data_IF_238919265687
#
_entry.id   IF_238919265687
#
_cell.length_a   1.000
_cell.length_b   1.000
_cell.length_c   1.000
_cell.angle_alpha   90.00
_cell.angle_beta   90.00
_cell.angle_gamma   90.00
#
_symmetry.space_group_name_H-M   'P 1'
#
loop_
_entity.id
_entity.type
_entity.pdbx_description
1 polymer ?
#
# COMPACT_ATOMS: atom_id res chain seq x y z
N UNK A 1 -8.81 16.62 17.74
CA UNK A 1 -7.90 15.74 18.66
C UNK A 1 -6.98 16.30 19.59
N UNK A 2 -7.81 17.43 20.35
CA UNK A 2 -7.37 18.36 21.32
C UNK A 2 -6.55 17.96 22.59
N UNK A 3 -6.69 16.83 22.79
CA UNK A 3 -5.50 15.43 23.71
C UNK A 3 -4.20 16.43 24.41
N UNK A 4 -3.99 16.31 25.30
CA UNK A 4 -2.55 17.22 25.42
C UNK A 4 -1.64 15.76 25.18
N UNK A 5 -1.90 14.35 25.99
CA UNK A 5 -1.25 13.37 26.25
C UNK A 5 -0.98 12.77 24.48
N UNK A 6 -2.06 13.17 23.40
CA UNK A 6 -1.76 12.31 21.99
C UNK A 6 -0.99 13.38 21.85
N UNK A 7 -0.87 14.71 21.71
CA UNK A 7 -0.33 15.87 21.05
C UNK A 7 1.38 15.60 21.49
N UNK A 8 1.61 15.36 22.49
CA UNK A 8 2.66 14.91 23.47
C UNK A 8 3.27 13.49 22.81
N UNK A 9 2.43 12.61 22.71
CA UNK A 9 3.39 11.42 22.07
C UNK A 9 3.47 11.22 20.55
N UNK A 10 2.76 12.75 19.80
CA UNK A 10 3.05 12.91 18.33
C UNK A 10 4.53 13.52 18.24
N UNK A 11 4.05 14.94 19.36
CA UNK A 11 5.37 15.59 19.05
C UNK A 11 7.09 14.90 19.34
N UNK A 12 6.54 13.75 20.36
CA UNK A 12 8.31 13.00 20.75
C UNK A 12 8.30 12.23 19.42
N UNK A 13 7.06 11.77 18.79
CA UNK A 13 7.63 10.27 17.23
C UNK A 13 7.78 11.41 15.74
N UNK A 14 7.71 12.63 16.13
CA UNK A 14 8.44 13.29 14.80
C UNK A 14 10.01 13.93 14.98
N UNK A 15 10.68 13.05 14.13
CA UNK A 15 12.21 13.52 13.98
C UNK A 15 12.28 14.68 13.59
N UNK A 16 13.53 15.56 14.40
CA UNK A 16 13.95 16.94 13.88
C UNK A 16 15.70 16.97 12.75
N UNK A 17 16.32 15.87 12.95
CA UNK A 17 17.16 15.31 12.04
C UNK A 17 16.93 15.59 10.59
N UNK A 18 17.44 16.33 9.88
CA UNK A 18 17.31 16.37 8.45
C UNK A 18 17.74 14.89 7.88
N UNK A 19 19.10 14.24 7.84
CA UNK A 19 19.51 13.27 7.84
C UNK A 19 18.61 11.98 8.05
N UNK A 20 17.92 11.56 9.00
CA UNK A 20 17.22 10.76 9.19
C UNK A 20 15.65 11.19 8.63
N UNK A 21 15.16 12.38 8.63
CA UNK A 21 14.07 12.44 7.52
C UNK A 21 14.12 12.15 5.89
N UNK A 22 15.64 12.70 5.58
CA UNK A 22 15.91 11.79 4.06
C UNK A 22 16.06 10.39 4.35
N UNK A 23 16.29 9.85 4.86
CA UNK A 23 16.70 8.50 5.47
C UNK A 23 15.29 8.02 5.27
N UNK A 24 14.07 8.72 6.27
CA UNK A 24 12.87 8.17 6.36
C UNK A 24 11.90 8.48 4.71
N UNK A 25 12.29 9.31 3.86
CA UNK A 25 12.00 9.37 2.77
C UNK A 25 12.80 8.54 1.47
N UNK A 26 13.43 8.12 1.82
CA UNK A 26 14.25 6.89 1.41
C UNK A 26 13.45 5.48 1.27
N UNK A 27 13.48 5.36 2.09
CA UNK A 27 13.17 3.95 3.31
C UNK A 27 11.34 4.15 2.58
N UNK A 28 10.45 5.15 2.30
CA UNK A 28 8.82 5.66 1.72
C UNK A 28 8.96 4.52 0.65
N UNK A 29 8.20 3.56 0.84
CA UNK A 29 7.63 2.99 -0.64
C UNK A 29 5.93 2.79 -0.18
N UNK A 30 5.49 3.37 -1.57
CA UNK A 30 3.71 3.36 -1.52
C UNK A 30 3.29 1.56 -1.42
N UNK A 31 2.38 1.20 -2.04
CA UNK A 31 1.74 0.20 -2.08
C UNK A 31 2.38 -0.60 -3.15
N UNK A 32 1.98 -2.21 -2.92
CA UNK A 32 3.29 -3.09 -3.63
C UNK A 32 2.30 -3.36 -5.22
N UNK A 33 2.42 -3.32 -6.24
CA UNK A 33 2.24 -3.24 -7.31
C UNK A 33 2.96 -4.14 -8.20
N UNK A 34 2.14 -4.84 -8.92
CA UNK A 34 3.40 -6.02 -9.50
C UNK A 34 2.64 -6.61 -10.50
N UNK A 35 2.80 -6.85 -12.03
CA UNK A 35 2.42 -8.07 -12.61
C UNK A 35 3.90 -9.27 -12.64
N UNK A 36 3.42 -10.24 -12.94
CA UNK A 36 4.03 -11.58 -12.54
C UNK A 36 4.30 -11.71 -14.19
N UNK A 37 5.48 -11.88 -14.53
CA UNK A 37 6.55 -11.40 -15.73
C UNK A 37 5.97 -12.96 -16.66
N UNK A 38 5.77 -14.05 -15.96
CA UNK A 38 4.91 -14.94 -16.30
C UNK A 38 3.72 -14.80 -17.88
N UNK A 39 3.02 -13.79 -17.20
CA UNK A 39 1.75 -13.88 -17.75
C UNK A 39 1.44 -13.03 -18.49
N UNK A 40 2.53 -12.03 -18.59
CA UNK A 40 2.53 -10.70 -19.17
C UNK A 40 2.43 -11.11 -20.69
N UNK A 41 1.01 -10.35 -21.42
CA UNK A 41 0.59 -9.93 -22.55
C UNK A 41 -0.16 -11.65 -23.09
N UNK A 42 -0.24 -12.61 -21.92
CA UNK A 42 -1.48 -13.44 -22.24
C UNK A 42 -2.59 -13.31 -21.83
N UNK A 43 -3.97 -14.01 -22.47
CA UNK A 43 -4.96 -13.76 -22.17
C UNK A 43 -4.96 -14.62 -21.39
N UNK A 44 -5.70 -14.74 -20.20
CA UNK A 44 -5.97 -16.04 -19.36
C UNK A 44 -7.48 -16.30 -18.76
N UNK A 45 -7.64 -16.92 -18.35
CA UNK A 45 -9.04 -17.85 -17.85
C UNK A 45 -9.61 -18.23 -17.30
N UNK A 46 -10.50 -17.79 -16.10
CA UNK A 46 -11.12 -18.37 -14.95
C UNK A 46 -9.83 -17.61 -13.47
N UNK A 47 -9.81 -16.16 -13.41
CA UNK A 47 -9.37 -15.91 -11.92
C UNK A 47 -9.92 -15.51 -11.20
N UNK A 48 -9.55 -16.19 -9.94
CA UNK A 48 -10.20 -15.33 -8.81
C UNK A 48 -9.23 -14.32 -8.20
N UNK A 49 -10.68 -13.24 -7.87
CA UNK A 49 -9.67 -11.96 -7.69
C UNK A 49 -9.81 -12.01 -5.77
N UNK A 50 -8.87 -12.00 -4.61
CA UNK A 50 -8.52 -11.45 -3.59
C UNK A 50 -8.70 -9.85 -2.73
N UNK A 51 -9.49 -9.47 -1.74
CA UNK A 51 -8.94 -8.10 -1.60
C UNK A 51 -8.69 -7.95 0.13
N UNK A 52 -7.92 -7.53 0.57
CA UNK A 52 -7.70 -7.35 2.21
C UNK A 52 -9.05 -6.09 2.23
N UNK A 53 -9.67 -6.46 3.31
CA UNK A 53 -10.80 -5.35 4.06
C UNK A 53 -10.47 -4.97 4.78
N UNK A 54 -10.18 -2.98 4.20
CA UNK A 54 -9.10 -2.48 4.18
C UNK A 54 -8.08 -2.23 5.15
N UNK A 55 -7.13 -2.62 4.08
CA UNK A 55 -5.37 -2.97 4.29
C UNK A 55 -4.76 -2.02 5.13
N UNK A 56 -4.75 -0.33 5.05
CA UNK A 56 -4.66 0.71 5.86
C UNK A 56 -4.39 0.71 7.09
N UNK A 57 -5.95 0.63 7.07
CA UNK A 57 -6.75 0.77 8.34
C UNK A 57 -6.19 -0.38 9.63
N UNK A 58 -6.30 -1.62 9.04
CA UNK A 58 -6.41 -2.72 9.94
C UNK A 58 -4.71 -2.98 10.14
N UNK A 59 -3.76 -2.29 9.67
CA UNK A 59 -2.16 -1.98 10.33
C UNK A 59 -2.14 -0.93 11.35
N UNK A 60 -3.11 0.10 10.54
CA UNK A 60 -3.37 1.60 11.30
C UNK A 60 -3.46 0.80 13.07
N UNK A 61 -4.38 0.04 13.42
CA UNK A 61 -4.95 -0.72 14.57
C UNK A 61 -4.15 -1.50 15.47
N UNK A 62 -3.92 -2.29 14.04
CA UNK A 62 -2.97 -3.88 14.43
C UNK A 62 -1.52 -3.44 15.21
N UNK A 63 -0.84 -3.00 14.58
CA UNK A 63 0.42 -3.23 14.61
C UNK A 63 1.37 -1.78 15.15
N UNK A 64 2.89 -2.17 16.08
CA UNK A 64 3.00 -1.47 16.82
C UNK A 64 4.00 -0.12 16.00
N UNK A 65 4.26 0.77 15.71
CA UNK A 65 4.84 1.96 15.39
C UNK A 65 6.03 2.89 16.13
N UNK A 66 6.96 3.67 15.51
CA UNK A 66 7.96 4.45 16.10
C UNK A 66 7.18 5.06 16.40
N UNK A 67 7.47 5.26 18.43
CA UNK A 67 6.89 6.15 18.83
C UNK A 67 8.03 7.09 19.69
N UNK A 68 9.26 7.52 19.11
CA UNK A 68 10.31 8.20 19.62
C UNK A 68 10.90 8.53 18.47
N UNK A 69 11.63 9.45 18.48
CA UNK A 69 12.71 9.82 17.47
C UNK A 69 13.80 8.45 17.62
N UNK A 70 14.64 8.83 15.98
CA UNK A 70 14.97 7.76 15.98
C UNK A 70 16.84 8.55 16.19
N UNK A 71 18.03 7.29 16.89
CA UNK A 71 18.86 7.37 17.62
C UNK A 71 19.70 6.83 16.36
N UNK A 72 21.00 7.09 16.13
CA UNK A 72 22.01 5.97 15.81
C UNK A 72 22.32 5.32 16.30
N UNK A 73 22.70 4.10 15.83
CA UNK A 73 23.90 3.09 17.02
C UNK A 73 24.49 2.29 15.83
N UNK A 74 25.73 1.45 16.79
CA UNK A 74 26.81 0.84 16.06
C UNK A 74 25.94 -0.48 15.98
N UNK A 75 25.54 -1.06 15.02
CA UNK A 75 25.44 -2.78 14.79
C UNK A 75 25.39 -3.01 13.49
N UNK A 76 25.96 -3.70 13.10
CA UNK A 76 26.38 -4.57 12.10
C UNK A 76 25.99 -5.88 11.61
N UNK A 77 25.22 -6.61 12.26
CA UNK A 77 24.61 -7.87 11.82
C UNK A 77 22.83 -7.72 12.23
N UNK A 78 22.02 -8.46 11.49
CA UNK A 78 20.56 -8.39 11.63
C UNK A 78 19.88 -8.54 12.90
N UNK A 79 20.81 -10.02 13.67
CA UNK A 79 20.65 -10.87 14.63
C UNK A 79 21.02 -9.83 15.90
N UNK A 80 21.60 -9.16 15.83
CA UNK A 80 21.59 -8.08 16.91
C UNK A 80 20.71 -7.08 16.96
N UNK A 81 19.37 -7.31 16.44
CA UNK A 81 18.22 -6.56 16.05
C UNK A 81 18.00 -6.85 17.30
N UNK A 82 17.15 -6.01 17.72
CA UNK A 82 15.77 -6.27 18.76
C UNK A 82 13.96 -6.39 18.15
N UNK A 83 13.46 -6.93 18.27
CA UNK A 83 12.20 -7.49 17.98
C UNK A 83 10.95 -6.03 18.58
N UNK A 84 11.44 -5.26 19.70
CA UNK A 84 10.97 -4.53 20.89
C UNK A 84 11.44 -2.87 19.86
N UNK A 85 12.46 -3.07 18.88
CA UNK A 85 12.79 -1.44 18.14
C UNK A 85 12.44 -1.07 16.71
N UNK A 86 11.71 -0.30 16.42
CA UNK A 86 12.09 0.18 14.42
C UNK A 86 12.86 0.37 14.83
N UNK A 87 13.74 0.48 13.54
CA UNK A 87 14.66 1.11 13.04
C UNK A 87 14.59 1.69 11.24
N UNK A 88 15.05 2.15 10.92
CA UNK A 88 15.69 2.23 9.76
C UNK A 88 16.96 1.83 9.01
N UNK A 89 17.71 1.52 8.35
CA UNK A 89 18.70 0.88 7.67
C UNK A 89 19.01 0.84 6.52
N UNK A 90 20.10 1.64 6.31
CA UNK A 90 20.79 1.94 4.39
C UNK A 90 21.54 0.57 5.10
N UNK A 91 21.28 -0.38 3.77
CA UNK A 91 22.36 -1.51 3.34
C UNK A 91 22.63 -1.87 2.40
N UNK A 92 23.83 -2.45 2.04
CA UNK A 92 24.27 -3.20 0.46
C UNK A 92 24.15 -4.53 0.35
N UNK A 93 23.99 -5.23 -0.08
CA UNK A 93 23.57 -6.28 -0.35
C UNK A 93 24.71 -7.09 -1.82
N UNK A 94 24.91 -8.02 -1.93
CA UNK A 94 26.57 -8.72 -2.39
C UNK A 94 25.51 -10.16 -3.24
N UNK A 95 25.30 -9.73 -4.99
CA UNK A 95 25.05 -11.28 -5.61
C UNK A 95 23.26 -11.80 -4.82
N UNK A 96 22.58 -10.96 -4.82
CA UNK A 96 21.22 -10.55 -4.25
C UNK A 96 20.03 -11.16 -5.71
N UNK A 97 19.56 -12.34 -5.28
CA UNK A 97 17.98 -12.74 -6.11
C UNK A 97 17.28 -13.12 -5.10
N UNK A 98 15.51 -13.15 -5.71
CA UNK A 98 14.38 -13.31 -5.84
C UNK A 98 14.55 -14.88 -6.12
N UNK A 99 14.02 -15.23 -4.86
CA UNK A 99 13.45 -16.63 -4.52
C UNK A 99 12.38 -17.05 -5.44
N UNK A 100 11.05 -15.38 -5.34
CA UNK A 100 10.21 -16.28 -6.07
C UNK A 100 10.22 -15.26 -7.75
N UNK A 101 8.43 -15.68 -8.63
CA UNK A 101 8.30 -14.83 -9.34
C UNK A 101 7.84 -13.66 -9.19
N UNK A 102 7.07 -13.21 -8.43
CA UNK A 102 7.22 -11.89 -7.64
C UNK A 102 8.07 -11.21 -7.46
N UNK A 103 8.92 -10.16 -7.86
CA UNK A 103 9.91 -9.23 -7.44
C UNK A 103 9.69 -8.08 -6.67
N UNK A 104 10.11 -8.40 -5.50
CA UNK A 104 9.69 -7.38 -4.75
C UNK A 104 10.39 -5.86 -3.97
N UNK A 105 11.31 -5.73 -4.93
CA UNK A 105 12.37 -4.95 -4.57
C UNK A 105 12.29 -3.69 -5.35
N UNK A 106 11.86 -2.42 -5.66
CA UNK A 106 11.91 -1.44 -6.70
C UNK A 106 13.16 -0.55 -6.84
N UNK A 107 13.71 -0.75 -8.35
CA UNK A 107 14.89 -0.13 -9.05
C UNK A 107 14.87 1.07 -8.65
N UNK A 108 13.90 1.95 -8.87
CA UNK A 108 13.42 3.68 -8.39
C UNK A 108 14.00 4.01 -6.92
N UNK A 109 14.17 3.00 -6.07
CA UNK A 109 14.56 2.81 -4.36
C UNK A 109 15.78 2.25 -4.28
N UNK A 110 16.28 2.19 -5.12
CA UNK A 110 17.80 2.01 -5.27
C UNK A 110 18.94 3.11 -5.07
N UNK A 111 19.73 3.40 -4.00
CA UNK A 111 20.53 4.23 -4.52
C UNK A 111 21.92 4.02 -5.42
N UNK A 112 22.02 2.57 -5.28
CA UNK A 112 22.98 2.07 -6.11
C UNK A 112 22.99 0.83 -6.39
N UNK A 113 23.16 0.51 -8.31
CA UNK A 113 22.74 -1.03 -8.74
C UNK A 113 24.21 -1.08 -9.33
N UNK A 114 24.18 -2.53 -9.79
CA UNK A 114 24.78 -2.64 -10.54
C UNK A 114 25.02 -4.30 -10.51
N UNK A 115 25.19 -4.73 -12.08
CA UNK A 115 24.78 -5.98 -12.54
C UNK A 115 23.33 -6.69 -12.67
N UNK A 116 22.32 -5.31 -12.66
CA UNK A 116 20.47 -5.62 -12.18
C UNK A 116 19.79 -6.50 -13.57
N UNK A 117 19.12 -6.68 -13.11
CA UNK A 117 17.98 -8.00 -13.75
C UNK A 117 16.98 -7.48 -13.54
N UNK A 118 16.03 -6.65 -14.69
CA UNK A 118 14.73 -6.32 -14.22
C UNK A 118 13.65 -7.07 -14.73
N UNK A 119 12.36 -7.29 -14.25
CA UNK A 119 11.05 -7.33 -13.94
C UNK A 119 10.11 -6.00 -14.01
N UNK A 120 8.93 -5.65 -15.03
CA UNK A 120 8.47 -4.28 -15.16
C UNK A 120 8.93 -3.46 -14.04
N UNK A 121 10.21 -2.83 -13.71
CA UNK A 121 11.01 -1.97 -13.01
C UNK A 121 11.32 -2.54 -11.02
N UNK A 122 11.53 -3.94 -11.70
CA UNK A 122 11.63 -4.57 -10.40
C UNK A 122 12.68 -5.47 -10.27
N UNK A 123 13.43 -5.49 -9.07
CA UNK A 123 14.34 -6.30 -9.47
C UNK A 123 14.62 -7.92 -9.48
N UNK A 124 15.19 -8.55 -10.33
CA UNK A 124 15.16 -10.26 -10.15
C UNK A 124 16.10 -10.28 -9.69
N UNK A 125 17.68 -9.71 -9.64
CA UNK A 125 19.04 -10.06 -9.30
C UNK A 125 19.64 -8.73 -9.81
N UNK A 126 20.92 -8.38 -8.63
CA UNK A 126 21.94 -7.75 -8.74
C UNK A 126 23.16 -7.95 -7.80
N UNK A 127 23.94 -7.60 -8.34
CA UNK A 127 25.73 -8.15 -8.53
C UNK A 127 26.08 -7.54 -7.22
N UNK A 128 25.29 -6.51 -7.05
CA UNK A 128 25.76 -5.15 -6.13
C UNK A 128 24.22 -4.16 -6.20
N UNK A 129 23.92 -3.50 -4.64
CA UNK A 129 22.44 -3.31 -4.85
C UNK A 129 22.64 -2.57 -3.13
N UNK A 130 22.60 -1.30 -3.59
CA UNK A 130 22.36 -0.10 -1.82
C UNK A 130 21.07 0.17 -2.31
N UNK A 131 20.23 0.55 -0.61
CA UNK A 131 19.10 0.78 -0.51
C UNK A 131 18.46 1.29 1.02
N UNK A 132 17.86 2.33 1.27
CA UNK A 132 17.21 2.36 2.56
C UNK A 132 15.91 1.90 3.02
N UNK A 133 15.90 1.07 3.90
CA UNK A 133 14.31 0.47 4.30
C UNK A 133 13.95 0.59 5.77
N UNK A 134 13.07 0.56 5.78
CA UNK A 134 12.05 0.16 7.49
C UNK A 134 12.76 -1.33 7.46
N UNK A 135 12.96 -1.36 8.71
CA UNK A 135 13.12 -3.15 9.49
C UNK A 135 12.26 -4.03 8.75
N UNK A 136 11.00 -3.67 8.58
CA UNK A 136 9.57 -4.27 8.02
C UNK A 136 10.31 -4.75 6.61
N UNK A 137 10.36 -4.08 5.84
CA UNK A 137 10.77 -4.08 4.44
C UNK A 137 12.11 -5.23 4.24
N UNK A 138 13.16 -4.55 4.95
CA UNK A 138 14.57 -5.25 5.41
C UNK A 138 14.48 -6.66 5.82
N UNK A 139 13.48 -6.92 7.00
CA UNK A 139 13.27 -8.33 7.52
C UNK A 139 12.53 -9.83 6.22
N UNK A 140 11.74 -8.40 5.89
CA UNK A 140 11.09 -9.47 4.41
C UNK A 140 12.40 -9.62 3.05
N UNK A 141 13.09 -8.79 2.81
CA UNK A 141 13.57 -8.63 2.33
C UNK A 141 14.86 -10.24 2.48
N UNK A 142 15.48 -10.24 3.89
CA UNK A 142 15.98 -11.13 4.02
C UNK A 142 15.50 -12.69 3.82
N UNK A 143 14.69 -12.49 3.88
CA UNK A 143 13.73 -14.00 3.59
C UNK A 143 13.05 -14.67 2.42
N UNK A 144 12.80 -13.64 1.35
CA UNK A 144 12.60 -13.64 -0.06
C UNK A 144 13.75 -13.48 -0.91
N UNK A 145 15.13 -13.30 -0.68
CA UNK A 145 15.93 -13.05 -1.25
C UNK A 145 17.28 -14.19 -1.06
N UNK A 146 17.51 -14.57 -2.07
CA UNK A 146 19.23 -15.08 -1.85
C UNK A 146 20.32 -14.13 -1.89
N UNK A 147 21.40 -13.84 -1.03
CA UNK A 147 22.13 -13.06 -1.72
C UNK A 147 23.76 -14.11 -0.63
N UNK A 148 24.81 -13.46 -1.29
CA UNK A 148 25.99 -13.82 -0.52
C UNK A 148 26.51 -13.08 0.87
N UNK A 149 26.43 -12.19 1.05
CA UNK A 149 26.54 -11.26 1.90
C UNK A 149 25.68 -10.06 2.00
N UNK A 150 25.73 -9.02 2.95
CA UNK A 150 25.14 -7.42 3.46
C UNK A 150 26.19 -6.84 4.25
N UNK A 151 25.62 -5.64 4.22
CA UNK A 151 26.70 -4.24 4.91
C UNK A 151 25.64 -3.46 5.69
N UNK A 152 25.66 -3.67 6.89
CA UNK A 152 24.68 -2.12 7.16
C UNK A 152 26.29 -0.88 7.24
N UNK A 153 25.29 0.14 6.18
CA UNK A 153 25.90 0.95 6.58
C UNK A 153 25.81 2.20 7.47
N UNK A 154 24.35 2.25 8.01
CA UNK A 154 23.94 3.09 8.63
C UNK A 154 22.28 2.28 9.31
N UNK A 155 22.33 2.20 10.83
CA UNK A 155 21.40 2.15 11.23
C UNK A 155 20.99 2.97 12.56
N UNK A 156 19.44 3.15 12.55
CA UNK A 156 18.79 4.50 13.47
C UNK A 156 17.47 3.45 14.49
N UNK A 157 17.75 3.27 15.51
CA UNK A 157 15.86 3.20 16.73
C UNK A 157 15.51 3.85 17.41
N UNK A 158 14.14 3.54 17.18
CA UNK A 158 13.32 4.23 17.84
C UNK A 158 12.33 3.06 18.23
N UNK A 159 11.55 3.76 19.66
CA UNK A 159 10.64 2.27 20.42
C UNK A 159 9.98 2.36 19.87
N UNK A 160 9.24 0.94 19.73
CA UNK A 160 7.60 0.63 19.06
C UNK A 160 6.89 0.26 20.22
N UNK A 161 6.03 1.44 19.87
CA UNK A 161 4.63 1.00 20.55
C UNK A 161 2.98 0.97 19.83
N UNK A 162 1.90 0.58 20.46
CA UNK A 162 0.99 0.67 18.95
C UNK A 162 0.25 1.98 19.33
N UNK A 163 -0.15 3.00 18.49
CA UNK A 163 -1.07 4.46 18.09
C UNK A 163 -1.59 4.26 19.64
N UNK A 164 -1.44 5.69 20.04
CA UNK A 164 -2.72 6.30 20.99
C UNK A 164 -4.09 5.67 20.77
N UNK A 165 -4.56 5.35 21.69
CA UNK A 165 -6.15 4.62 22.10
C UNK A 165 -6.86 5.41 21.55
N UNK A 166 -6.96 6.77 21.89
CA UNK A 166 -7.88 7.73 21.13
C UNK A 166 -7.52 7.54 19.44
N UNK A 167 -6.42 7.68 18.87
CA UNK A 167 -6.51 7.25 17.24
C UNK A 167 -6.65 6.14 16.57
N UNK A 168 -6.71 5.18 17.55
CA UNK A 168 -7.13 3.70 17.09
C UNK A 168 -8.86 3.98 17.12
N UNK A 169 -9.64 4.25 18.41
CA UNK A 169 -10.71 4.18 18.56
C UNK A 169 -11.39 4.99 16.78
N UNK A 170 -10.76 6.43 17.06
CA UNK A 170 -11.43 7.46 15.80
C UNK A 170 -11.27 5.99 14.33
N UNK A 171 -10.11 5.69 14.43
CA UNK A 171 -10.25 4.88 13.20
C UNK A 171 -11.13 3.78 13.29
N UNK A 172 -11.85 3.20 14.32
CA UNK A 172 -12.82 1.89 14.20
C UNK A 172 -13.99 2.67 14.55
N UNK A 173 -14.27 3.88 14.96
CA UNK A 173 -15.80 4.46 14.60
C UNK A 173 -15.60 4.81 13.49
N UNK A 174 -14.57 5.16 12.73
CA UNK A 174 -15.02 5.45 10.73
C UNK A 174 -15.31 3.85 10.08
N UNK A 175 -14.83 2.98 10.59
CA UNK A 175 -15.17 1.71 9.96
C UNK A 175 -16.21 0.94 10.25
N UNK A 176 -16.57 1.42 11.46
CA UNK A 176 -18.36 1.17 12.06
C UNK A 176 -18.94 1.51 10.95
N UNK A 177 -18.79 2.89 10.99
CA UNK A 177 -19.80 4.10 10.21
C UNK A 177 -19.70 3.34 8.46
N UNK A 178 -18.73 3.43 8.36
CA UNK A 178 -18.36 2.72 6.53
C UNK A 178 -19.09 1.60 6.72
N UNK A 179 -18.98 0.42 7.06
CA UNK A 179 -19.69 -0.87 7.06
C UNK A 179 -21.16 -0.69 7.21
N UNK A 180 -21.37 0.03 8.13
CA UNK A 180 -23.33 0.50 8.26
C UNK A 180 -24.09 1.08 7.02
N UNK A 181 -23.33 1.97 6.58
CA UNK A 181 -23.60 2.62 5.41
C UNK A 181 -23.24 1.91 3.97
N UNK A 182 -22.83 1.35 4.17
CA UNK A 182 -22.33 0.29 2.55
C UNK A 182 -23.64 -0.36 2.55
N UNK A 183 -24.01 0.09 0.86
CA UNK A 183 -25.10 -0.65 0.33
C UNK A 183 -26.29 -0.20 0.72
N UNK A 184 -26.51 0.75 1.50
CA UNK A 184 -28.20 1.12 2.21
C UNK A 184 -28.57 2.54 0.87
N UNK A 185 -29.54 2.38 0.41
CA UNK A 185 -30.57 2.88 0.02
C UNK A 185 -30.98 4.45 0.40
N UNK A 186 -29.83 5.44 -0.19
CA UNK A 186 -30.36 7.07 0.37
C UNK A 186 -28.81 7.07 0.87
N UNK A 187 -27.96 6.45 1.44
CA UNK A 187 -26.36 6.97 1.99
C UNK A 187 -25.60 6.72 1.58
N UNK A 188 -25.70 6.67 0.33
CA UNK A 188 -23.98 6.54 -0.38
C UNK A 188 -23.36 8.00 -0.37
N UNK A 189 -23.86 8.95 0.02
CA UNK A 189 -23.01 10.10 0.15
C UNK A 189 -22.32 9.98 1.71
N UNK A 190 -23.02 9.68 2.35
CA UNK A 190 -22.98 8.92 3.82
C UNK A 190 -21.29 8.31 3.66
N UNK A 191 -21.67 7.09 3.27
CA UNK A 191 -20.66 5.97 2.79
C UNK A 191 -19.60 6.65 2.42
N UNK A 192 -19.85 7.25 1.13
CA UNK A 192 -18.48 7.87 0.63
C UNK A 192 -17.58 9.00 1.67
N UNK A 193 -18.35 9.51 2.17
CA UNK A 193 -17.83 10.60 2.99
C UNK A 193 -16.82 9.70 4.27
N UNK A 194 -17.35 8.82 4.54
CA UNK A 194 -16.32 7.87 5.88
C UNK A 194 -15.44 7.37 5.42
N UNK A 195 -15.86 6.50 3.88
CA UNK A 195 -14.48 6.24 2.77
C UNK A 195 -14.07 6.96 2.92
N UNK A 196 -13.66 8.01 2.33
CA UNK A 196 -12.80 9.32 1.86
C UNK A 196 -11.77 9.62 2.96
N UNK A 197 -12.94 9.97 4.46
CA UNK A 197 -12.70 10.01 5.45
C UNK A 197 -11.40 8.94 6.18
N UNK A 198 -11.88 7.59 6.17
CA UNK A 198 -11.00 6.78 6.63
C UNK A 198 -9.71 6.46 5.42
N UNK A 199 -10.04 6.43 4.44
CA UNK A 199 -8.88 6.77 3.08
C UNK A 199 -7.37 7.85 3.56
N UNK A 200 -8.23 9.02 3.91
CA UNK A 200 -7.41 10.16 4.11
C UNK A 200 -6.46 10.28 5.36
N UNK A 201 -6.99 9.33 6.30
CA UNK A 201 -6.07 9.28 7.26
C UNK A 201 -4.33 8.85 7.58
N UNK A 202 -4.37 7.98 6.38
CA UNK A 202 -2.81 7.29 6.14
C UNK A 202 -2.10 8.14 4.83
N UNK A 203 -3.05 8.72 3.93
CA UNK A 203 -2.73 9.88 2.55
C UNK A 203 -1.92 11.30 3.42
N UNK A 204 -2.48 11.81 5.01
CA UNK A 204 -2.49 12.10 5.65
C UNK A 204 -0.74 12.23 6.11
N UNK A 205 -0.60 10.63 6.98
CA UNK A 205 0.46 10.46 7.46
C UNK A 205 1.64 10.60 6.49
N UNK A 206 1.47 10.47 5.26
CA UNK A 206 2.60 10.07 4.00
C UNK A 206 2.88 11.75 3.40
N UNK A 207 2.35 12.65 3.69
CA UNK A 207 2.10 14.04 2.81
C UNK A 207 3.52 14.43 3.50
N UNK A 208 4.25 14.86 1.94
CA UNK A 208 5.84 15.42 1.87
C UNK A 208 5.80 16.64 2.34
N UNK A 209 5.54 17.22 3.48
CA UNK A 209 5.29 18.89 3.75
C UNK A 209 6.86 19.74 3.60
N UNK A 210 7.76 18.96 3.27
CA UNK A 210 9.09 19.31 3.47
C UNK A 210 9.72 19.31 1.40
N UNK A 211 9.16 19.98 1.01
CA UNK A 211 9.57 19.88 -0.43
C UNK A 211 10.40 20.84 -1.10
N UNK A 212 11.39 20.79 -2.08
CA UNK A 212 12.60 21.12 -3.06
C UNK A 212 11.33 22.61 -3.48
N UNK A 213 12.13 23.99 -3.69
CA UNK A 213 11.23 24.68 -3.98
C UNK A 213 11.18 25.00 -5.87
N UNK A 214 9.92 24.68 -6.12
CA UNK A 214 10.23 25.18 -7.49
C UNK A 214 9.72 26.05 -8.17
N UNK A 215 10.91 27.14 -8.89
CA UNK A 215 11.15 28.32 -9.55
C UNK A 215 10.50 28.10 -10.63
N UNK A 216 9.79 29.63 -10.51
CA UNK A 216 9.26 30.02 -12.34
C UNK A 216 10.55 31.16 -12.91
N UNK A 217 10.57 31.35 -14.00
CA UNK A 217 11.67 32.59 -14.42
C UNK A 217 10.55 32.91 -15.39
N UNK A 218 10.18 34.43 -15.95
CA UNK A 218 9.61 35.09 -17.12
C UNK A 218 10.45 34.89 -18.30
N UNK A 219 11.84 34.53 -17.69
CA UNK A 219 12.70 34.52 -19.46
C UNK A 219 13.15 33.31 -19.56
N UNK A 220 12.68 32.52 -18.22
CA UNK A 220 13.39 30.47 -18.42
C UNK A 220 12.44 29.84 -18.49
N UNK A 221 10.95 30.15 -18.02
CA UNK A 221 9.66 29.43 -17.76
C UNK A 221 10.38 28.68 -16.60
N UNK A 222 10.00 27.11 -16.19
CA UNK A 222 10.10 26.19 -15.04
C UNK A 222 12.05 26.18 -15.22
N UNK A 223 12.57 26.46 -13.55
CA UNK A 223 14.14 26.32 -13.63
C UNK A 223 13.93 24.96 -12.84
N UNK A 224 15.24 24.10 -12.60
CA UNK A 224 15.39 22.70 -11.82
C UNK A 224 14.63 23.48 -10.39
N UNK A 225 14.26 22.58 -9.82
CA UNK A 225 13.91 22.67 -8.18
C UNK A 225 15.50 22.78 -7.62
N UNK A 226 15.17 24.40 -6.52
CA UNK A 226 16.17 24.29 -5.55
C UNK A 226 16.20 23.19 -4.56
N UNK A 227 17.46 22.39 -4.23
CA UNK A 227 17.10 21.73 -3.04
C UNK A 227 17.24 22.36 -1.74
N UNK A 228 16.39 22.05 -0.57
CA UNK A 228 16.87 22.50 0.87
C UNK A 228 17.84 22.38 1.22
N UNK A 229 18.68 23.12 1.92
CA UNK A 229 19.61 23.14 2.90
C UNK A 229 19.27 22.22 4.37
N UNK A 230 20.18 21.62 4.52
CA UNK A 230 19.84 21.02 6.01
C UNK A 230 19.15 21.48 6.89
N UNK A 231 19.87 23.17 7.22
CA UNK A 231 18.99 23.89 8.22
C UNK A 231 18.00 24.40 7.70
N UNK A 232 17.59 24.55 6.59
CA UNK A 232 15.88 24.90 6.52
C UNK A 232 14.94 24.05 6.44
N UNK A 233 15.59 22.09 5.98
CA UNK A 233 14.85 21.23 6.42
C UNK A 233 14.59 21.19 7.98
N UNK A 234 15.80 21.29 8.79
CA UNK A 234 15.51 21.91 10.06
C UNK A 234 14.47 22.64 11.18
N UNK A 235 14.76 23.69 10.20
CA UNK A 235 13.66 24.46 10.77
C UNK A 235 12.07 24.07 10.40
N UNK A 236 11.98 23.92 9.00
CA UNK A 236 10.47 22.81 8.94
C UNK A 236 9.96 21.97 9.55
N UNK A 237 10.87 21.06 9.44
CA UNK A 237 10.90 20.09 10.74
C UNK A 237 10.33 19.98 12.44
N UNK A 238 11.05 21.79 12.86
CA UNK A 238 10.91 22.11 14.04
C UNK A 238 9.60 22.79 14.12
N UNK A 239 8.48 23.30 12.79
CA UNK A 239 7.57 24.29 12.86
C UNK A 239 6.53 22.62 12.77
N UNK A 240 6.98 21.18 11.88
CA UNK A 240 6.45 20.50 11.97
C UNK A 240 5.77 19.62 12.84
N UNK A 241 7.01 19.81 14.37
CA UNK A 241 6.63 19.04 14.84
C UNK A 241 5.54 19.74 16.18
N UNK A 242 5.71 20.88 15.84
CA UNK A 242 4.75 21.97 16.81
C UNK A 242 3.09 21.76 16.32
N UNK A 243 2.70 21.46 14.93
CA UNK A 243 2.00 21.52 14.49
C UNK A 243 1.37 20.21 14.11
N UNK A 244 2.09 19.27 14.01
CA UNK A 244 1.45 17.80 13.03
C UNK A 244 0.39 17.25 14.29
N UNK A 245 -0.34 16.40 13.73
CA UNK A 245 -0.99 15.67 14.45
C UNK A 245 -0.64 14.47 14.27
N UNK A 246 0.44 13.77 13.28
CA UNK A 246 0.69 12.62 12.79
C UNK A 246 2.10 12.54 12.30
N UNK A 247 2.91 11.37 12.50
CA UNK A 247 4.40 11.49 12.41
C UNK A 247 4.59 11.07 10.73
N UNK A 248 5.03 11.95 10.14
CA UNK A 248 5.51 10.98 8.64
C UNK A 248 6.13 9.51 8.82
N UNK A 249 6.92 8.78 9.59
CA UNK A 249 7.74 7.88 10.24
C UNK A 249 6.40 7.01 9.99
N UNK A 250 5.14 7.52 11.18
CA UNK A 250 4.40 5.94 10.76
C UNK A 250 3.78 5.74 9.43
N UNK A 251 3.66 6.58 8.81
CA UNK A 251 3.16 6.39 7.39
C UNK A 251 3.95 5.57 6.51
N UNK A 252 5.19 6.00 6.65
CA UNK A 252 6.58 4.45 6.48
C UNK A 252 6.12 3.51 6.70
N UNK A 253 5.86 3.11 8.23
CA UNK A 253 5.44 1.57 8.93
C UNK A 253 3.74 1.40 7.91
N UNK A 254 3.33 2.28 7.71
CA UNK A 254 2.06 1.61 7.82
C UNK A 254 1.92 1.15 6.01
N UNK A 255 2.37 1.72 5.37
CA UNK A 255 3.11 0.96 4.03
C UNK A 255 3.65 -0.12 4.49
N UNK A 256 4.72 -0.06 4.92
CA UNK A 256 5.62 -1.38 5.18
C UNK A 256 4.76 -2.65 5.54
N UNK A 257 4.35 -2.38 6.80
CA UNK A 257 3.40 -3.49 7.16
C UNK A 257 2.08 -4.10 5.95
N UNK A 258 1.57 -3.23 5.06
CA UNK A 258 0.63 -3.91 4.39
C UNK A 258 1.28 -4.37 3.09
N UNK A 259 2.52 -3.59 2.50
CA UNK A 259 3.80 -4.66 1.42
C UNK A 259 3.62 -5.97 2.58
N UNK A 260 3.78 -6.07 3.40
CA UNK A 260 4.20 -6.71 4.32
C UNK A 260 3.29 -8.26 4.57
N UNK A 261 2.12 -8.11 4.96
CA UNK A 261 0.99 -8.52 4.74
C UNK A 261 0.64 -8.69 3.41
N UNK A 262 1.11 -8.42 2.32
CA UNK A 262 0.18 -8.78 0.99
C UNK A 262 1.74 -10.02 0.47
N UNK A 263 2.50 -9.88 0.60
CA UNK A 263 3.88 -10.26 -0.13
C UNK A 263 4.27 -11.47 0.85
N UNK A 264 3.57 -11.60 1.98
CA UNK A 264 3.67 -13.14 2.59
C UNK A 264 2.92 -13.92 1.95
N UNK A 265 1.87 -13.68 1.69
CA UNK A 265 0.72 -14.25 1.17
C UNK A 265 1.34 -14.59 -0.45
N UNK A 266 1.49 -13.69 -1.21
CA UNK A 266 2.33 -13.82 -2.46
C UNK A 266 3.54 -14.73 -2.58
N UNK A 267 4.38 -14.48 -1.46
CA UNK A 267 5.57 -15.69 -1.77
C UNK A 267 4.86 -17.18 -1.88
N UNK A 268 3.59 -17.50 -0.84
CA UNK A 268 3.25 -18.48 -0.43
C UNK A 268 2.41 -19.43 -2.09
N UNK A 269 2.11 -18.25 -2.69
CA UNK A 269 1.14 -18.57 -3.62
C UNK A 269 2.09 -18.43 -4.92
N UNK A 270 3.10 -17.49 -5.04
CA UNK A 270 3.97 -17.67 -5.58
C UNK A 270 3.50 -17.75 -7.47
N UNK A 271 3.47 -18.97 -8.17
CA UNK A 271 3.65 -18.76 -9.66
C UNK A 271 1.98 -19.09 -9.82
N UNK A 272 1.30 -19.07 -8.89
CA UNK A 272 -0.66 -18.62 -9.25
C UNK A 272 -0.57 -17.30 -9.44
N UNK A 273 0.20 -16.59 -8.63
CA UNK A 273 -0.21 -14.92 -8.65
C UNK A 273 0.37 -14.38 -10.13
N UNK A 274 -1.00 -13.63 -10.71
CA UNK A 274 -0.86 -13.26 -11.58
C UNK A 274 -0.71 -11.78 -11.84
N UNK A 275 -1.26 -11.29 -10.45
CA UNK A 275 -1.00 -9.78 -10.33
C UNK A 275 -1.70 -9.18 -9.32
N UNK A 276 -0.76 -8.37 -8.44
CA UNK A 276 -1.32 -7.96 -7.66
C UNK A 276 -1.40 -6.48 -7.45
N UNK A 277 -2.13 -5.85 -6.92
CA UNK A 277 -2.28 -4.02 -6.34
C UNK A 277 -2.81 -3.90 -5.02
N UNK A 278 -1.74 -3.10 -4.60
CA UNK A 278 -2.15 -2.69 -2.86
C UNK A 278 -2.15 -3.33 -2.03
N UNK A 279 -3.68 -4.10 -2.30
CA UNK A 279 -4.39 -4.78 -0.83
C UNK A 279 -4.86 -5.81 -1.93
N UNK A 280 -5.07 -6.25 -3.17
CA UNK A 280 -5.82 -7.31 -4.22
C UNK A 280 -4.56 -8.28 -4.65
N UNK A 281 -5.17 -9.32 -5.04
CA UNK A 281 -4.25 -10.58 -5.62
C UNK A 281 -5.39 -10.89 -6.65
N UNK A 282 -4.69 -11.44 -7.38
CA UNK A 282 -5.52 -12.38 -9.40
C UNK A 282 -4.68 -13.23 -8.71
N UNK A 283 -5.53 -14.49 -9.14
CA UNK A 283 -5.04 -15.64 -8.95
C UNK A 283 -5.61 -16.53 -10.35
N UNK A 284 -4.51 -17.26 -10.91
CA UNK A 284 -4.88 -18.71 -11.61
C UNK A 284 -5.81 -19.62 -10.56
N UNK A 285 -6.43 -20.00 -11.53
CA UNK A 285 -6.76 -21.72 -10.58
C UNK A 285 -5.44 -22.93 -10.02
N UNK A 286 -6.21 -23.55 -9.30
CA UNK A 286 -4.99 -24.79 -8.93
C UNK A 286 -4.22 -24.40 -7.70
N UNK A 287 -4.12 -23.07 -7.00
CA UNK A 287 -3.58 -22.37 -6.25
C UNK A 287 -4.25 -23.31 -4.33
N UNK A 288 -3.50 -23.44 -3.81
CA UNK A 288 -3.75 -23.81 -2.53
C UNK A 288 -4.64 -22.74 -1.23
N UNK A 289 -5.88 -22.49 -1.15
CA UNK A 289 -6.93 -21.81 -0.69
C UNK A 289 -6.77 -22.06 0.90
N UNK A 290 -6.02 -23.08 1.29
CA UNK A 290 -5.54 -22.81 2.87
C UNK A 290 -4.54 -21.65 3.09
N UNK A 291 -4.03 -21.17 2.07
CA UNK A 291 -3.03 -19.90 2.19
C UNK A 291 -4.17 -18.83 2.66
N UNK A 292 -5.20 -18.63 1.93
CA UNK A 292 -6.05 -17.56 2.16
C UNK A 292 -6.91 -17.80 3.83
N UNK A 293 -7.22 -18.87 3.84
CA UNK A 293 -7.42 -19.72 5.03
C UNK A 293 -7.52 -19.41 6.15
N UNK A 294 -5.72 -19.67 6.73
CA UNK A 294 -4.69 -19.29 7.46
C UNK A 294 -4.38 -17.74 7.62
N UNK A 295 -4.42 -16.83 6.64
CA UNK A 295 -3.88 -16.27 6.99
C UNK A 295 -5.19 -15.24 7.78
N UNK A 296 -6.59 -15.24 7.11
CA UNK A 296 -7.76 -14.71 7.68
C UNK A 296 -7.50 -15.38 9.27
N UNK A 297 -7.33 -16.76 9.50
CA UNK A 297 -7.22 -17.09 10.64
C UNK A 297 -6.28 -16.03 11.61
N UNK A 298 -5.24 -15.94 11.34
CA UNK A 298 -3.95 -15.31 11.82
C UNK A 298 -4.42 -13.83 11.99
N UNK A 299 -4.92 -13.07 11.25
CA UNK A 299 -5.90 -11.69 11.34
C UNK A 299 -6.64 -12.24 12.66
N UNK A 300 -7.61 -12.83 12.53
CA UNK A 300 -8.58 -12.62 13.41
C UNK A 300 -7.85 -12.92 15.10
N UNK A 301 -6.76 -14.08 15.31
CA UNK A 301 -6.05 -14.04 16.06
C UNK A 301 -5.52 -12.46 16.84
N UNK A 302 -4.71 -12.24 16.09
CA UNK A 302 -3.87 -10.86 16.06
C UNK A 302 -4.84 -9.71 16.45
N UNK A 303 -6.09 -9.69 16.03
CA UNK A 303 -7.41 -8.71 16.40
C UNK A 303 -7.58 -9.07 17.79
N UNK A 304 -7.84 -10.30 18.18
CA UNK A 304 -8.22 -10.49 19.78
C UNK A 304 -6.85 -10.00 20.29
N UNK A 305 -5.88 -10.47 20.39
CA UNK A 305 -4.89 -10.11 21.22
C UNK A 305 -4.52 -8.57 20.89
N UNK A 306 -4.74 -7.31 20.34
CA UNK A 306 -4.61 -6.23 19.91
C UNK A 306 -6.00 -5.41 21.31
N UNK A 307 -7.28 -6.48 20.58
CA UNK A 307 -8.12 -5.77 21.49
C UNK A 307 -7.88 -6.07 22.63
N UNK A 308 -7.71 -6.74 23.45
CA UNK A 308 -6.88 -7.94 24.68
C UNK A 308 -5.98 -6.61 25.82
N UNK A 309 -5.03 -6.56 24.44
CA UNK A 309 -3.80 -5.33 24.98
C UNK A 309 -4.29 -4.01 25.43
N UNK A 310 -5.06 -3.34 24.49
CA UNK A 310 -5.10 -2.37 24.07
C UNK A 310 -6.81 -1.53 25.19
N UNK A 311 -7.39 -3.04 25.39
CA UNK A 311 -8.93 -3.31 25.96
C UNK A 311 -9.60 -2.19 25.58
N UNK A 312 -9.63 -2.54 24.01
CA UNK A 312 -10.99 -2.29 23.10
C UNK A 312 -11.68 -3.18 22.50
N UNK A 313 -13.16 -3.26 22.98
CA UNK A 313 -13.96 -4.22 22.36
C UNK A 313 -13.86 -4.61 20.85
N UNK A 314 -13.80 -6.16 20.90
CA UNK A 314 -13.18 -6.54 19.69
C UNK A 314 -14.61 -6.68 18.59
N UNK A 315 -15.21 -6.31 18.49
CA UNK A 315 -16.67 -6.10 17.89
C UNK A 315 -16.26 -4.70 17.09
N UNK A 316 -15.81 -3.90 18.06
CA UNK A 316 -15.54 -2.72 17.07
C UNK A 316 -14.46 -2.93 15.56
N UNK A 317 -13.77 -4.09 15.68
CA UNK A 317 -12.70 -4.51 14.64
C UNK A 317 -13.62 -5.11 13.58
N UNK A 318 -14.23 -6.12 13.61
CA UNK A 318 -15.49 -6.37 13.32
C UNK A 318 -17.08 -6.32 13.23
N UNK A 319 -16.97 -5.15 12.45
CA UNK A 319 -18.57 -4.46 12.37
C UNK A 319 -19.29 -5.13 11.73
N UNK A 320 -20.34 -5.03 12.30
CA UNK A 320 -21.39 -6.20 11.64
C UNK A 320 -22.47 -5.10 10.53
N UNK A 321 -22.47 -5.37 9.35
CA UNK A 321 -23.32 -4.84 8.41
C UNK A 321 -25.01 -4.72 8.78
N UNK A 322 -26.04 -4.07 8.10
CA UNK A 322 -27.40 -4.20 8.17
C UNK A 322 -27.87 -5.69 7.69
N UNK A 323 -27.05 -6.17 7.37
CA UNK A 323 -27.81 -8.00 6.32
C UNK A 323 -26.68 -8.63 7.68
N UNK A 324 -26.60 -8.42 8.90
CA UNK A 324 -26.19 -9.01 9.85
C UNK A 324 -24.29 -9.72 9.57
N UNK A 325 -24.14 -9.46 8.32
CA UNK A 325 -22.87 -10.16 7.92
C UNK A 325 -21.69 -9.37 8.75
N UNK A 326 -21.06 -10.07 9.69
CA UNK A 326 -19.73 -9.06 10.04
C UNK A 326 -18.31 -9.27 9.09
N UNK A 327 -17.77 -7.56 9.35
CA UNK A 327 -16.78 -7.54 8.46
C UNK A 327 -15.40 -7.22 9.69
N UNK A 328 -14.67 -8.43 9.42
CA UNK A 328 -13.55 -7.93 9.95
C UNK A 328 -12.29 -7.35 9.04
N UNK A 329 -11.63 -6.73 9.87
CA UNK A 329 -10.16 -5.75 9.31
C UNK A 329 -9.75 -6.42 9.05
N UNK A 330 -8.62 -6.50 7.60
CA UNK A 330 -7.12 -6.84 7.26
C UNK A 330 -7.64 -8.66 6.88
N UNK A 331 -8.97 -8.88 6.80
CA UNK A 331 -9.00 -10.46 6.04
C UNK A 331 -9.29 -9.87 4.45
N UNK A 332 -8.27 -11.16 3.84
CA UNK A 332 -8.83 -10.96 2.68
C UNK A 332 -10.69 -11.36 2.49
N UNK A 333 -11.29 -10.92 1.73
CA UNK A 333 -12.40 -11.08 1.16
C UNK A 333 -12.39 -11.02 -0.45
N UNK A 334 -13.40 -12.11 -0.79
CA UNK A 334 -13.39 -12.49 -2.60
C UNK A 334 -13.98 -11.54 -2.90
N UNK A 335 -13.27 -10.82 -4.14
CA UNK A 335 -13.48 -9.34 -5.11
C UNK A 335 -14.41 -10.59 -5.99
N UNK A 336 -14.37 -11.31 -6.60
CA UNK A 336 -15.16 -12.16 -7.42
C UNK A 336 -14.33 -12.57 -8.47
N UNK A 337 -14.94 -12.59 -9.53
CA UNK A 337 -14.19 -14.20 -10.65
C UNK A 337 -13.99 -13.17 -11.79
N UNK A 338 -12.60 -13.22 -12.43
CA UNK A 338 -12.71 -12.85 -13.76
C UNK A 338 -12.64 -14.01 -14.76
N UNK A 339 -13.79 -14.05 -15.72
CA UNK A 339 -13.59 -14.51 -16.67
C UNK A 339 -12.44 -14.91 -18.06
N UNK A 340 -12.29 -13.57 -17.76
CA UNK A 340 -10.88 -13.40 -19.37
C UNK A 340 -9.87 -11.88 -17.91
N UNK A 341 -9.03 -12.19 -18.08
CA UNK A 341 -8.11 -11.71 -17.57
C UNK A 341 -6.77 -11.21 -18.57
N UNK A 342 -6.16 -9.76 -18.66
CA UNK A 342 -4.77 -9.67 -19.35
C UNK A 342 -4.23 -8.66 -18.37
N UNK A 343 -2.90 -8.99 -18.87
CA UNK A 343 -2.07 -7.22 -17.68
C UNK A 343 -0.68 -7.09 -18.97
N UNK A 344 -0.19 -6.24 -18.99
CA UNK A 344 1.02 -5.85 -19.53
C UNK A 344 2.02 -4.81 -18.59
N UNK A 345 1.28 -5.21 -16.90
CA UNK A 345 2.43 -4.82 -16.37
C UNK A 345 0.89 -3.70 -14.95
N UNK A 346 2.27 -2.90 -14.43
CA UNK A 346 1.65 -2.40 -13.31
C UNK A 346 0.24 -1.73 -13.83
N UNK A 347 -0.21 -1.64 -12.63
CA UNK A 347 -1.58 -0.23 -13.76
C UNK A 347 -1.75 -0.75 -14.87
N UNK A 348 -1.79 -1.82 -15.47
CA UNK A 348 -2.34 -2.12 -17.06
C UNK A 348 -3.00 -3.00 -17.07
N UNK A 349 -3.89 -3.36 -17.35
CA UNK A 349 -4.59 -4.62 -17.50
C UNK A 349 -6.13 -4.47 -18.28
N UNK A 350 -6.61 -5.45 -18.30
CA UNK A 350 -8.39 -5.43 -18.93
C UNK A 350 -8.59 -7.19 -18.17
N UNK A 351 -9.88 -7.14 -17.99
CA UNK A 351 -10.50 -7.97 -17.09
C UNK A 351 -12.17 -7.97 -17.86
N UNK A 352 -12.71 -9.15 -17.78
CA UNK A 352 -14.02 -9.65 -18.34
C UNK A 352 -14.68 -10.08 -17.10
N UNK A 353 -15.60 -9.75 -16.13
CA UNK A 353 -16.43 -10.42 -15.44
C UNK A 353 -18.12 -9.89 -15.33
N UNK A 354 -18.65 -11.45 -14.83
CA UNK A 354 -19.81 -11.19 -14.50
C UNK A 354 -20.57 -10.31 -14.10
N UNK A 355 -21.43 -9.09 -14.20
CA UNK A 355 -22.10 -8.58 -13.80
C UNK A 355 -23.59 -8.55 -13.47
N UNK A 356 -24.25 -8.16 -12.71
CA UNK A 356 -25.84 -8.21 -12.01
C UNK A 356 -26.05 -7.16 -12.38
N UNK A 357 -26.53 -6.54 -13.24
CA UNK A 357 -26.75 -4.90 -13.21
C UNK A 357 -28.25 -5.04 -13.01
N UNK A 358 -29.17 -4.00 -11.88
CA UNK A 358 -29.49 -3.37 -11.63
C UNK A 358 -30.15 -2.35 -12.37
N UNK A 359 -31.15 -1.95 -13.42
CA UNK A 359 -31.25 -0.72 -14.03
C UNK A 359 -32.63 -0.65 -14.03
N UNK A 360 -32.93 0.71 -13.07
CA UNK A 360 -33.90 0.57 -12.79
C UNK A 360 -34.45 2.07 -13.80
N UNK A 361 -35.49 1.56 -14.95
CA UNK A 361 -36.00 1.86 -15.89
C UNK A 361 -37.09 1.21 -16.03
N UNK A 362 -38.50 1.83 -15.51
CA UNK A 362 -39.92 1.12 -15.76
C UNK A 362 -40.52 0.27 -16.31
N UNK A 363 -39.34 -0.27 -16.47
CA UNK A 363 -40.04 -2.28 -16.47
C UNK A 363 -38.47 -2.95 -15.95
N UNK A 364 -39.10 -3.78 -14.81
CA UNK A 364 -38.16 -4.53 -14.45
C UNK A 364 -37.53 -5.71 -15.72
N UNK A 365 -36.02 -5.49 -15.49
CA UNK A 365 -35.62 -6.42 -16.32
C UNK A 365 -33.91 -6.75 -15.89
N UNK A 366 -33.97 -7.84 -15.59
CA UNK A 366 -32.46 -8.05 -15.24
C UNK A 366 -31.67 -8.22 -16.00
N UNK A 367 -30.62 -8.09 -16.15
CA UNK A 367 -29.90 -8.01 -17.28
C UNK A 367 -28.18 -8.51 -16.86
N UNK A 368 -27.61 -9.78 -16.64
CA UNK A 368 -26.68 -10.50 -16.37
C UNK A 368 -26.09 -9.95 -17.54
N UNK A 369 -24.67 -9.32 -17.39
CA UNK A 369 -24.10 -8.93 -18.92
C UNK A 369 -22.71 -9.71 -18.14
N UNK A 370 -21.55 -10.47 -19.14
CA UNK A 370 -20.24 -10.40 -19.19
C UNK A 370 -19.77 -9.00 -19.78
N UNK A 371 -19.32 -8.39 -18.83
CA UNK A 371 -18.71 -6.54 -18.60
C UNK A 371 -17.14 -7.09 -19.20
N UNK A 372 -16.93 -6.21 -20.05
CA UNK A 372 -15.24 -6.16 -20.13
C UNK A 372 -14.89 -4.81 -19.57
N UNK A 373 -13.92 -4.57 -18.73
CA UNK A 373 -13.25 -3.63 -17.92
C UNK A 373 -11.79 -3.47 -18.59
N UNK A 374 -11.55 -1.80 -18.27
CA UNK A 374 -9.92 -1.75 -18.21
C UNK A 374 -9.21 -0.88 -17.02
N UNK A 375 -8.56 -1.13 -16.39
CA UNK A 375 -7.36 -0.39 -15.68
C UNK A 375 -6.08 0.17 -16.45
N UNK A 376 -6.16 1.40 -16.71
CA UNK A 376 -4.72 1.77 -17.28
C UNK A 376 -4.51 3.44 -16.47
N UNK A 377 -3.24 3.23 -15.87
CA UNK A 377 -3.18 4.45 -15.17
C UNK A 377 -2.94 6.01 -16.40
N UNK A 378 -4.10 6.92 -16.41
CA UNK A 378 -3.82 7.86 -17.05
C UNK A 378 -5.07 7.83 -18.06
N UNK A 379 -5.86 6.49 -17.92
CA UNK A 379 -6.91 6.54 -19.15
C UNK A 379 -8.32 6.32 -18.25
N UNK A 380 -8.93 7.17 -18.84
CA UNK A 380 -10.61 7.06 -18.56
C UNK A 380 -11.30 5.72 -18.75
N UNK A 381 -11.56 5.04 -18.20
CA UNK A 381 -12.20 3.83 -18.09
C UNK A 381 -13.15 3.82 -19.33
N UNK A 382 -13.48 4.88 -20.04
CA UNK A 382 -14.65 4.71 -21.26
C UNK A 382 -13.66 4.37 -22.52
N UNK A 383 -12.36 4.35 -22.06
CA UNK A 383 -11.49 3.74 -23.02
C UNK A 383 -11.76 2.01 -23.25
N UNK A 384 -12.14 1.51 -22.37
CA UNK A 384 -13.04 -0.03 -22.45
C UNK A 384 -13.44 -0.11 -24.38
N UNK A 385 -14.27 0.90 -24.70
CA UNK A 385 -15.10 1.39 -26.06
C UNK A 385 -13.89 0.44 -27.72
N UNK A 386 -12.83 1.51 -26.74
CA UNK A 386 -11.84 1.07 -28.29
C UNK A 386 -11.21 -0.62 -28.30
N UNK A 387 -11.78 -1.73 -27.24
CA UNK A 387 -11.33 -2.83 -27.45
C UNK A 387 -12.71 -3.30 -28.21
N UNK A 388 -13.53 -3.02 -28.35
CA UNK A 388 -14.70 -3.43 -29.44
C UNK A 388 -15.20 -4.84 -28.63
N UNK A 389 -15.34 -5.00 -27.29
CA UNK A 389 -15.76 -5.80 -27.01
C UNK A 389 -14.88 -7.35 -26.63
N UNK A 390 -13.80 -6.93 -27.12
CA UNK A 390 -12.83 -8.26 -27.39
C UNK A 390 -11.36 -8.34 -26.75
N UNK A 391 -11.16 -8.69 -25.76
CA UNK A 391 -10.11 -8.37 -25.00
C UNK A 391 -8.42 -8.60 -25.30
N UNK A 392 -8.70 -9.28 -26.45
CA UNK A 392 -7.56 -9.45 -27.47
C UNK A 392 -6.69 -8.30 -28.08
N UNK A 393 -7.93 -7.11 -28.18
CA UNK A 393 -7.29 -6.00 -28.86
C UNK A 393 -6.60 -5.19 -27.57
N UNK A 394 -6.55 -5.49 -26.42
CA UNK A 394 -5.47 -4.74 -25.46
C UNK A 394 -4.08 -4.79 -25.32
N UNK A 395 -3.32 -3.81 -26.12
CA UNK A 395 -2.25 -3.78 -26.76
C UNK A 395 -1.27 -2.77 -26.55
N UNK A 396 -0.31 -2.86 -26.70
CA UNK A 396 0.12 -1.31 -26.18
C UNK A 396 0.37 -0.31 -27.10
N UNK A 397 -0.41 -0.46 -28.30
CA UNK A 397 -0.10 0.04 -29.34
C UNK A 397 -1.91 0.64 -29.58
N UNK A 398 -2.57 0.40 -28.68
CA UNK A 398 -3.86 0.73 -28.89
C UNK A 398 -4.41 2.19 -28.73
N UNK A 399 -4.58 2.74 -29.48
CA UNK A 399 -4.80 4.54 -29.69
C UNK A 399 -6.17 4.36 -29.78
N UNK A 400 -6.65 5.43 -29.38
CA UNK A 400 -8.18 5.78 -29.23
C UNK A 400 -8.56 7.25 -28.66
N UNK A 401 -9.74 7.92 -29.30
CA UNK A 401 -9.69 9.28 -29.25
C UNK A 401 -11.21 9.04 -28.29
N UNK A 402 -11.17 9.80 -27.43
CA UNK A 402 -11.94 10.42 -26.98
C UNK A 402 -12.44 11.80 -26.29
N UNK A 403 -13.16 12.24 -26.76
CA UNK A 403 -14.11 13.74 -26.30
C UNK A 403 -14.15 14.26 -24.78
N UNK A 404 -13.52 15.15 -24.21
CA UNK A 404 -13.48 15.39 -22.65
C UNK A 404 -14.80 16.08 -23.12
N UNK A 405 -15.79 15.79 -21.95
CA UNK A 405 -17.56 16.13 -22.02
C UNK A 405 -16.99 17.45 -21.07
N UNK A 406 -16.22 17.92 -20.88
CA UNK A 406 -16.13 19.47 -20.29
C UNK A 406 -16.75 19.27 -18.70
N UNK A 407 -17.28 18.30 -17.74
CA UNK A 407 -17.20 18.12 -16.84
C UNK A 407 -15.89 18.40 -15.78
N UNK A 408 -15.66 19.47 -15.63
CA UNK A 408 -14.92 19.70 -14.60
C UNK A 408 -15.14 19.36 -13.69
N UNK A 409 -14.47 18.25 -12.85
CA UNK A 409 -14.40 17.50 -11.19
C UNK A 409 -14.45 18.95 -10.39
N UNK A 410 -14.66 19.66 -9.64
CA UNK A 410 -14.40 20.59 -8.66
C UNK A 410 -14.47 19.55 -7.54
N UNK A 411 -13.02 19.72 -7.24
CA UNK A 411 -12.33 19.24 -6.11
C UNK A 411 -12.62 19.67 -4.86
#
# INVERSE_FOLDING_TARGET
>A
MNDYKYRYTVYNAINTNPHVYNMLCDAFAGGYTHANWIYVDEVLHGLDSWDFTSSYPYVLVSEKYPMTEFKKCKITKAEQMLDCFAYIVKVKFYNIKSKYYNNFISKNKCHMLKGAVYDNGRIMKADELEITLTDVDFKLILQQHKYDSYEIEEIYFAQYKYLPKLFINFILDKYILKTQYKGVKGKELEYSKEKNKFNALYGMSVTNTIRDEVQYSNDYDWLDDRKLENEEILDLLMKEKKKSFMSFAWGCWVTAYARKNLEENICRLDEYVVYCDTDSIKLVKGYDTNVIDEYNNNVMIKLKDVSERLNIDIEKYQPVDKKGIKHPLGVFDSDGHYEEFITQGAKKYAYRQYENKYKFKKDFCFKNEHVLHITVSGVPKKGVKALKNDINNFKDSLVFDYKDTGKNMLY
#
